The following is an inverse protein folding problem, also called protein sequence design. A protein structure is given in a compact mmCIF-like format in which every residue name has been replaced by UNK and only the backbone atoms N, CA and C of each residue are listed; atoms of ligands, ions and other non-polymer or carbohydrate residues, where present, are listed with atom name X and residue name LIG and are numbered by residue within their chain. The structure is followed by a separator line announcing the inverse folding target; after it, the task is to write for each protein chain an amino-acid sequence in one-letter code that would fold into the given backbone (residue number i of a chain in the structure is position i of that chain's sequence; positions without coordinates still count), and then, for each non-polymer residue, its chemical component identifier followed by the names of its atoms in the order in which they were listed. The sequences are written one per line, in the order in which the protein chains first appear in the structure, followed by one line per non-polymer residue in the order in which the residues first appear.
data_IF_355650759177
#
_entry.id   IF_355650759177
#
_cell.length_a   1.000
_cell.length_b   1.000
_cell.length_c   1.000
_cell.angle_alpha   90.00
_cell.angle_beta   90.00
_cell.angle_gamma   90.00
#
_symmetry.space_group_name_H-M   'P 1'
#
loop_
_entity.id
_entity.type
_entity.pdbx_description
1 polymer ?
#
# COMPACT_ATOMS: atom_id res chain seq x y z
N UNK A 1 -22.72 -4.59 3.38
CA UNK A 1 -21.79 -5.13 3.22
C UNK A 1 -20.90 -6.95 3.34
N UNK A 2 -20.44 -7.56 1.90
CA UNK A 2 -20.91 -8.52 1.69
C UNK A 2 -19.28 -9.08 1.46
N UNK A 3 -18.31 -8.86 2.07
CA UNK A 3 -17.00 -9.15 1.69
C UNK A 3 -16.41 -10.16 2.59
N UNK A 4 -15.87 -11.71 2.58
CA UNK A 4 -15.03 -12.22 3.13
C UNK A 4 -14.40 -11.61 4.48
N UNK A 5 -14.93 -12.23 5.27
CA UNK A 5 -13.82 -11.65 6.54
C UNK A 5 -13.07 -13.35 6.93
N UNK A 6 -11.99 -12.99 7.62
CA UNK A 6 -11.06 -14.04 8.30
C UNK A 6 -11.74 -14.71 9.34
N UNK A 7 -12.12 -15.80 9.13
CA UNK A 7 -13.24 -15.94 10.58
C UNK A 7 -12.99 -17.46 10.70
N UNK A 8 -11.90 -18.81 10.02
CA UNK A 8 -11.43 -19.66 10.56
C UNK A 8 -10.22 -19.36 11.60
N UNK A 9 -9.75 -20.61 12.31
CA UNK A 9 -8.50 -20.80 12.98
C UNK A 9 -7.34 -20.66 12.18
N UNK A 10 -6.18 -19.96 12.84
CA UNK A 10 -4.74 -19.83 12.09
C UNK A 10 -3.66 -19.82 12.52
N UNK A 11 -2.73 -20.34 11.85
CA UNK A 11 -1.52 -20.85 12.62
C UNK A 11 -1.01 -19.53 11.81
N UNK A 12 0.33 -19.16 12.79
CA UNK A 12 1.33 -17.81 12.47
C UNK A 12 2.89 -18.99 11.74
N UNK A 13 3.11 -18.59 10.95
CA UNK A 13 4.12 -18.67 9.94
C UNK A 13 5.29 -17.62 10.02
N UNK A 14 6.61 -17.97 10.30
CA UNK A 14 7.79 -16.81 9.82
C UNK A 14 8.80 -17.42 9.04
N UNK A 15 8.75 -16.83 7.85
CA UNK A 15 9.95 -18.18 6.72
C UNK A 15 10.58 -16.24 6.12
N UNK A 16 12.02 -16.65 5.69
CA UNK A 16 12.34 -16.61 5.14
C UNK A 16 12.81 -17.33 3.69
N UNK A 17 12.63 -16.52 2.21
CA UNK A 17 12.19 -17.42 1.18
C UNK A 17 12.83 -16.25 -0.30
N UNK A 18 13.14 -16.78 -1.65
CA UNK A 18 13.27 -15.89 -2.28
C UNK A 18 12.38 -15.93 -3.29
N UNK A 19 11.81 -14.50 -3.39
CA UNK A 19 10.65 -13.65 -3.78
C UNK A 19 11.33 -12.59 -5.08
N UNK A 20 12.44 -13.57 -5.61
CA UNK A 20 12.75 -12.33 -7.13
C UNK A 20 11.99 -12.26 -7.99
N UNK A 21 10.68 -12.85 -8.38
CA UNK A 21 10.14 -12.57 -9.41
C UNK A 21 9.09 -11.64 -8.78
N UNK A 22 8.97 -10.84 -8.12
CA UNK A 22 8.32 -9.61 -7.46
C UNK A 22 8.35 -9.20 -6.52
N UNK A 23 9.53 -9.41 -5.62
CA UNK A 23 10.13 -8.40 -4.37
C UNK A 23 10.83 -7.24 -4.10
N UNK A 24 11.42 -7.13 -5.09
CA UNK A 24 11.86 -5.52 -5.73
C UNK A 24 11.79 -5.30 -6.65
N UNK A 25 11.13 -4.37 -6.68
CA UNK A 25 10.93 -2.97 -7.74
C UNK A 25 10.39 -3.96 -8.78
N UNK A 26 9.07 -4.81 -8.52
CA UNK A 26 8.27 -5.60 -9.30
C UNK A 26 8.81 -6.71 -9.83
N UNK A 27 10.06 -7.55 -9.14
CA UNK A 27 11.17 -8.13 -9.49
C UNK A 27 12.08 -8.25 -10.73
N UNK A 28 12.12 -6.65 -10.97
CA UNK A 28 13.56 -6.05 -11.47
C UNK A 28 14.92 -6.36 -11.15
N UNK A 29 14.68 -6.51 -10.09
CA UNK A 29 16.01 -6.86 -9.14
C UNK A 29 15.72 -8.20 -8.54
N UNK A 30 16.96 -9.29 -8.76
CA UNK A 30 17.01 -10.89 -8.41
C UNK A 30 17.91 -10.99 -7.46
N UNK A 31 17.30 -12.13 -6.04
CA UNK A 31 18.43 -12.13 -5.56
C UNK A 31 19.67 -12.62 -5.87
N UNK A 32 20.85 -12.20 -5.58
CA UNK A 32 22.53 -12.24 -5.53
C UNK A 32 22.86 -13.59 -4.31
N UNK A 33 22.66 -14.80 -4.78
CA UNK A 33 23.30 -15.88 -3.92
C UNK A 33 24.62 -15.51 -3.60
N UNK A 34 25.76 -14.59 -4.46
CA UNK A 34 27.07 -14.48 -4.04
C UNK A 34 27.18 -13.73 -2.50
N UNK A 35 25.64 -13.29 -2.17
CA UNK A 35 25.90 -12.77 -0.71
C UNK A 35 25.40 -13.51 0.79
N UNK A 36 25.01 -14.63 -0.06
CA UNK A 36 24.68 -15.18 1.16
C UNK A 36 25.95 -15.51 1.85
N UNK A 37 25.54 -16.00 3.18
CA UNK A 37 23.82 -15.99 3.78
C UNK A 37 23.24 -15.26 3.94
N UNK A 38 21.98 -15.02 3.90
CA UNK A 38 20.42 -14.22 4.27
C UNK A 38 20.19 -14.25 5.52
N UNK A 39 20.26 -14.10 6.55
CA UNK A 39 19.71 -14.58 7.78
C UNK A 39 19.21 -13.51 8.47
N UNK A 40 17.88 -14.14 8.72
CA UNK A 40 16.39 -13.60 10.07
C UNK A 40 17.02 -14.18 11.10
N UNK A 41 16.59 -12.60 12.30
CA UNK A 41 16.82 -12.98 13.49
C UNK A 41 15.57 -12.80 13.56
N UNK A 42 14.95 -13.73 14.76
CA UNK A 42 13.59 -13.15 15.57
C UNK A 42 13.79 -13.59 17.08
N UNK A 43 13.37 -12.91 18.07
CA UNK A 43 12.82 -13.07 18.93
C UNK A 43 12.13 -12.29 20.32
N UNK A 44 11.84 -12.20 21.09
CA UNK A 44 10.64 -11.89 22.10
C UNK A 44 9.47 -12.10 21.37
N UNK A 45 8.97 -13.38 20.88
CA UNK A 45 7.52 -13.54 20.33
C UNK A 45 6.80 -13.49 21.47
N UNK A 46 5.50 -12.67 21.38
CA UNK A 46 4.56 -12.49 22.21
C UNK A 46 3.00 -12.97 21.83
N UNK A 47 2.48 -14.27 22.12
CA UNK A 47 1.31 -14.63 21.69
C UNK A 47 0.49 -14.66 22.72
N UNK A 48 -0.65 -13.59 22.24
CA UNK A 48 -1.80 -13.26 23.01
C UNK A 48 -3.03 -13.88 22.15
N UNK A 49 -3.98 -14.99 21.92
CA UNK A 49 -4.61 -15.63 21.21
C UNK A 49 -5.36 -16.34 21.57
N UNK A 50 -6.46 -17.10 21.18
CA UNK A 50 -7.00 -17.93 21.30
C UNK A 50 -6.81 -19.30 21.08
N UNK A 51 -5.66 -20.30 21.68
CA UNK A 51 -5.87 -21.44 21.18
C UNK A 51 -6.98 -22.37 20.78
N UNK A 52 -6.85 -23.16 19.73
CA UNK A 52 -8.27 -23.78 18.90
C UNK A 52 -7.45 -25.00 18.85
N UNK A 53 -7.93 -26.26 19.01
CA UNK A 53 -7.91 -27.66 18.85
C UNK A 53 -8.38 -27.84 17.39
N UNK A 54 -7.43 -28.06 16.17
CA UNK A 54 -8.17 -28.50 15.31
C UNK A 54 -8.84 -29.36 15.39
N UNK A 55 -9.09 -30.26 16.39
CA UNK A 55 -9.84 -31.58 16.32
C UNK A 55 -11.52 -30.79 16.60
N UNK A 56 -11.26 -30.27 17.12
CA UNK A 56 -12.94 -29.63 17.95
C UNK A 56 -13.97 -28.99 17.03
N UNK A 57 -14.74 -29.32 16.76
CA UNK A 57 -15.68 -28.15 15.40
C UNK A 57 -16.41 -27.17 16.04
N UNK A 58 -16.37 -27.10 17.41
CA UNK A 58 -16.36 -25.37 18.09
C UNK A 58 -15.88 -24.94 18.57
N UNK A 59 -14.56 -24.31 18.43
CA UNK A 59 -13.62 -23.48 19.04
C UNK A 59 -14.83 -22.89 20.09
N UNK A 60 -14.45 -23.33 21.49
CA UNK A 60 -14.66 -22.12 22.84
C UNK A 60 -13.91 -21.31 22.92
N UNK A 61 -13.43 -20.07 21.55
CA UNK A 61 -13.14 -18.76 22.35
C UNK A 61 -14.43 -17.90 22.57
N UNK A 62 -14.69 -18.57 23.66
CA UNK A 62 -15.45 -17.50 24.63
C UNK A 62 -13.96 -16.38 25.33
N UNK A 63 -14.39 -15.60 24.27
CA UNK A 63 -14.00 -14.10 25.08
C UNK A 63 -12.99 -14.01 26.59
N UNK A 64 -11.90 -14.49 26.11
CA UNK A 64 -10.63 -14.76 27.74
C UNK A 64 -11.42 -13.31 28.73
N UNK A 65 -11.74 -13.40 29.51
CA UNK A 65 -12.74 -12.79 30.79
C UNK A 65 -12.11 -10.94 30.77
N UNK A 66 -11.95 -10.39 29.64
CA UNK A 66 -12.10 -8.89 29.50
C UNK A 66 -12.80 -8.56 28.26
N UNK A 67 -13.74 -8.51 27.85
CA UNK A 67 -14.50 -8.17 26.92
C UNK A 67 -14.24 -6.66 27.04
N UNK A 68 -14.02 -5.80 27.73
CA UNK A 68 -13.38 -4.02 28.30
C UNK A 68 -12.29 -4.11 27.47
N UNK A 69 -11.31 -4.84 27.05
CA UNK A 69 -10.30 -4.78 27.09
C UNK A 69 -9.33 -5.29 25.28
N UNK A 70 -10.44 -5.40 24.54
CA UNK A 70 -9.84 -5.05 23.07
C UNK A 70 -10.89 -4.34 22.45
N UNK A 71 -10.67 -3.16 21.93
CA UNK A 71 -11.09 -1.49 21.47
C UNK A 71 -11.67 -2.26 20.21
N UNK A 72 -12.93 -2.26 19.83
CA UNK A 72 -13.41 -2.14 18.65
C UNK A 72 -13.40 -1.38 17.50
N UNK A 73 -12.48 0.06 18.22
CA UNK A 73 -11.99 0.82 16.98
C UNK A 73 -10.86 1.04 17.85
N UNK A 74 -9.72 1.91 17.08
CA UNK A 74 -8.76 2.55 17.09
C UNK A 74 -9.38 4.15 17.67
N UNK A 75 -7.68 4.12 18.52
CA UNK A 75 -8.35 5.56 19.43
C UNK A 75 -8.33 6.89 18.12
N UNK A 76 -8.42 8.41 18.23
CA UNK A 76 -8.93 9.39 17.52
C UNK A 76 -6.81 9.14 17.41
N UNK A 77 -6.25 9.27 18.49
CA UNK A 77 -5.12 9.47 18.66
C UNK A 77 -4.52 8.63 17.59
N UNK A 78 -4.25 7.52 17.78
CA UNK A 78 -4.09 5.90 16.76
C UNK A 78 -4.62 6.84 15.57
N UNK A 79 -5.43 6.99 14.91
CA UNK A 79 -6.14 7.13 13.73
C UNK A 79 -5.21 7.88 13.35
N UNK A 80 -5.00 9.13 13.94
CA UNK A 80 -4.11 10.33 13.15
C UNK A 80 -3.07 9.80 13.43
N UNK A 81 -2.39 8.97 14.17
CA UNK A 81 -0.63 8.91 13.97
C UNK A 81 -0.83 8.07 12.39
N UNK A 82 -1.36 7.17 12.35
CA UNK A 82 -2.20 5.96 11.24
C UNK A 82 -1.96 7.07 9.86
N UNK A 83 -3.19 7.97 9.97
CA UNK A 83 -3.25 8.88 9.10
C UNK A 83 -1.65 9.64 8.27
N UNK A 84 -0.81 10.11 9.91
CA UNK A 84 0.22 10.67 9.21
C UNK A 84 1.37 9.56 8.69
N UNK A 85 1.28 8.80 9.29
CA UNK A 85 2.27 7.53 8.75
C UNK A 85 2.31 7.30 6.80
N UNK A 86 0.47 7.37 6.48
CA UNK A 86 -0.03 6.85 5.40
C UNK A 86 0.58 7.89 4.25
N UNK A 87 0.14 9.10 4.74
CA UNK A 87 0.57 10.27 4.54
C UNK A 87 1.98 10.56 3.70
N UNK A 88 2.89 9.59 4.67
CA UNK A 88 4.30 10.12 4.08
C UNK A 88 4.91 8.58 3.54
N UNK A 89 4.75 7.81 3.88
CA UNK A 89 5.05 6.30 3.91
C UNK A 89 4.38 5.40 2.71
N UNK A 90 3.15 5.54 2.69
CA UNK A 90 2.42 4.59 1.71
C UNK A 90 2.51 4.45 0.38
N UNK A 91 2.64 3.67 -0.41
CA UNK A 91 3.21 4.04 -1.50
C UNK A 91 2.61 3.11 -2.42
N UNK A 92 1.87 1.99 -2.12
CA UNK A 92 1.02 1.19 -2.83
C UNK A 92 -0.10 0.99 -1.77
N UNK A 93 -1.46 0.99 -2.38
CA UNK A 93 -2.54 0.56 -1.64
C UNK A 93 -3.50 -0.09 -3.19
N UNK A 94 -4.15 -1.07 -2.92
CA UNK A 94 -5.37 -1.76 -3.84
C UNK A 94 -6.39 -1.21 -4.02
N UNK A 95 -7.15 -0.77 -2.92
CA UNK A 95 -8.50 0.72 -3.31
C UNK A 95 -8.29 1.37 -4.21
N UNK A 96 -6.50 2.22 -4.07
CA UNK A 96 -6.69 2.56 -5.08
C UNK A 96 -6.50 2.77 -7.05
N UNK A 97 -5.76 1.64 -6.45
CA UNK A 97 -5.18 1.12 -7.92
C UNK A 97 -6.50 0.41 -9.20
N UNK A 98 -6.27 1.14 -9.84
CA UNK A 98 -6.96 1.96 -10.70
C UNK A 98 -6.76 0.73 -12.18
N UNK A 99 -5.34 0.47 -12.31
CA UNK A 99 -4.81 -0.85 -13.03
C UNK A 99 -5.79 -1.78 -12.86
N UNK A 100 -5.77 -2.36 -11.86
CA UNK A 100 -5.97 -4.14 -11.37
C UNK A 100 -7.46 -4.08 -11.04
N UNK A 101 -7.91 -2.42 -10.60
CA UNK A 101 -9.30 -2.67 -9.84
C UNK A 101 -10.28 -1.42 -10.41
N UNK A 102 -10.70 -1.71 -11.80
CA UNK A 102 -11.45 -0.31 -12.52
C UNK A 102 -12.14 0.43 -11.09
N UNK A 103 -13.19 -0.51 -10.59
CA UNK A 103 -13.84 0.56 -9.90
C UNK A 103 -13.02 0.00 -8.39
N UNK A 104 -13.10 0.40 -7.06
CA UNK A 104 -12.52 0.04 -5.31
C UNK A 104 -13.64 -0.95 -4.96
N UNK A 105 -12.66 -2.03 -4.50
CA UNK A 105 -13.64 -3.12 -4.23
C UNK A 105 -14.73 -2.37 -2.35
N UNK A 106 -15.83 -3.34 -2.41
CA UNK A 106 -16.64 -2.82 -1.55
C UNK A 106 -16.29 -2.50 0.05
N UNK A 107 -15.31 -3.19 0.69
CA UNK A 107 -14.34 -2.48 1.78
C UNK A 107 -13.99 -1.41 1.85
N UNK A 108 -13.27 -0.77 0.87
CA UNK A 108 -12.68 0.21 0.30
C UNK A 108 -13.13 1.50 0.78
N UNK A 109 -12.36 2.55 2.08
CA UNK A 109 -12.97 3.84 1.98
C UNK A 109 -11.93 4.29 1.18
N UNK A 110 -12.76 5.67 0.65
CA UNK A 110 -11.66 6.43 -0.62
C UNK A 110 -11.46 7.73 0.31
N UNK A 111 -10.28 8.30 0.59
CA UNK A 111 -9.90 9.23 1.09
C UNK A 111 -9.33 10.33 -0.46
N UNK A 112 -9.79 11.37 -0.96
CA UNK A 112 -9.39 12.18 -1.85
C UNK A 112 -7.83 12.59 -1.88
N UNK A 113 -7.99 13.00 -0.54
CA UNK A 113 -6.85 13.49 -0.52
C UNK A 113 -5.38 12.75 -1.17
N UNK A 114 -5.22 11.43 -0.36
CA UNK A 114 -4.64 10.10 -0.09
C UNK A 114 -4.77 9.43 -1.87
N UNK A 115 -5.77 9.13 -2.69
CA UNK A 115 -5.65 9.31 -3.67
C UNK A 115 -5.25 10.62 -4.64
N UNK A 116 -5.58 11.65 -4.37
CA UNK A 116 -4.65 12.43 -5.39
C UNK A 116 -3.34 12.62 -4.88
N UNK A 117 -2.51 11.89 -3.89
CA UNK A 117 -0.92 12.01 -3.79
C UNK A 117 -0.69 10.67 -4.16
N UNK A 118 -1.38 9.88 -4.31
CA UNK A 118 -1.08 8.69 -4.46
C UNK A 118 -0.80 8.74 -6.86
N UNK A 119 -1.88 9.09 -6.92
CA UNK A 119 -1.85 9.84 -8.34
C UNK A 119 -0.99 10.81 -8.97
N UNK A 120 -0.41 11.32 -8.22
CA UNK A 120 0.38 12.37 -8.53
C UNK A 120 1.88 11.65 -8.16
N UNK A 121 1.80 10.05 -7.50
CA UNK A 121 3.16 9.22 -7.37
C UNK A 121 3.60 8.46 -8.35
N UNK A 122 2.32 8.12 -8.58
CA UNK A 122 1.95 6.81 -9.90
C UNK A 122 1.00 7.24 -10.56
N UNK A 123 0.82 8.00 -11.65
CA UNK A 123 -0.40 7.90 -12.03
C UNK A 123 -0.56 6.92 -13.11
N UNK A 124 -0.09 6.19 -13.50
CA UNK A 124 -0.13 4.58 -14.25
C UNK A 124 -1.08 4.11 -13.57
N UNK A 125 -0.52 3.50 -12.08
CA UNK A 125 -1.23 2.33 -11.39
C UNK A 125 -2.75 3.26 -10.64
N UNK A 126 -2.65 4.59 -10.27
CA UNK A 126 -3.61 4.83 -9.69
C UNK A 126 -4.50 5.29 -10.46
N UNK A 127 -4.48 5.66 -11.78
CA UNK A 127 -5.11 6.23 -12.95
C UNK A 127 -5.07 7.64 -12.55
N UNK A 128 -4.15 8.26 -12.95
CA UNK A 128 -3.83 9.89 -13.28
C UNK A 128 -3.52 9.67 -14.50
N UNK A 129 -4.45 10.50 -15.10
CA UNK A 129 -4.30 10.99 -16.77
C UNK A 129 -2.62 12.08 -16.59
N UNK A 130 -2.31 11.41 -17.94
CA UNK A 130 -0.49 11.76 -18.09
C UNK A 130 -0.66 13.46 -19.33
N UNK A 131 -0.55 14.38 -18.59
CA UNK A 131 -0.48 15.25 -19.05
C UNK A 131 0.65 15.65 -20.04
N UNK A 132 0.22 15.31 -21.67
CA UNK A 132 1.15 15.93 -22.50
C UNK A 132 1.40 17.32 -21.91
N UNK A 133 2.15 17.49 -21.48
CA UNK A 133 2.68 18.84 -21.91
C UNK A 133 3.11 19.23 -23.17
N UNK A 134 2.00 19.84 -24.06
CA UNK A 134 2.57 20.31 -25.26
C UNK A 134 3.18 21.59 -25.29
N UNK A 135 4.35 21.66 -25.08
CA UNK A 135 5.10 23.08 -25.34
C UNK A 135 4.94 23.36 -26.67
N UNK A 136 4.24 24.27 -26.99
CA UNK A 136 3.76 25.99 -27.81
C UNK A 136 4.96 26.36 -27.78
N UNK A 137 5.96 26.06 -27.99
CA UNK A 137 7.30 27.17 -28.84
C UNK A 137 6.35 28.82 -29.35
N UNK A 138 6.12 29.46 -28.50
CA UNK A 138 5.69 30.73 -29.19
C UNK A 138 6.97 31.39 -30.20
N UNK A 139 7.16 30.95 -30.82
CA UNK A 139 8.28 31.86 -32.07
C UNK A 139 8.15 33.21 -31.87
N UNK A 140 8.89 33.85 -30.92
CA UNK A 140 9.01 35.28 -31.18
C UNK A 140 9.92 35.58 -32.32
N UNK A 141 8.51 35.98 -33.01
CA UNK A 141 9.31 36.94 -34.91
C UNK A 141 10.08 38.54 -34.19
N UNK A 142 11.55 38.21 -33.75
CA UNK A 142 12.05 39.79 -34.32
C UNK A 142 12.37 40.28 -35.57
N UNK A 143 11.60 41.48 -35.44
CA UNK A 143 11.74 42.59 -36.27
C UNK A 143 12.67 43.07 -36.49
N UNK A 144 13.53 42.90 -37.38
CA UNK A 144 14.17 43.92 -37.25
C UNK A 144 14.24 44.14 -39.30
N UNK A 145 13.95 45.48 -39.30
CA UNK A 145 14.14 46.12 -40.49
C UNK A 145 15.38 47.30 -40.59
N UNK A 146 16.19 46.70 -41.31
CA UNK A 146 17.17 48.28 -41.69
C UNK A 146 17.00 49.47 -41.76
N UNK A 147 16.60 50.63 -40.87
CA UNK A 147 17.39 51.82 -41.55
C UNK A 147 18.55 51.80 -42.60
N UNK A 148 18.35 52.35 -43.88
CA UNK A 148 19.06 52.36 -44.62
C UNK A 148 19.60 54.09 -45.44
N UNK A 149 20.05 54.81 -45.66
CA UNK A 149 19.91 56.35 -45.73
C UNK A 149 20.06 56.14 -47.49
N UNK A 150 19.30 56.63 -48.84
CA UNK A 150 19.70 58.00 -49.30
C UNK A 150 19.04 58.11 -50.09
#
# INVERSE_FOLDING_TARGET
MGGDFPSKPMSLYATIWDGSSWATNGGKYKVNYKYAPYVTKFSDFVLHGCAVDPIELSPKCDIVQDSASIPTEISPDQRRKMERFRKKHLQYSYCYDRTRYNVPLSECVIDPKEANRLRGFDPVTFGGVHRHNNKRHHQRQSRREDTSAK
#
